data_IF_378062606162
#
_entry.id   IF_378062606162
#
_cell.length_a   1.000
_cell.length_b   1.000
_cell.length_c   1.000
_cell.angle_alpha   90.00
_cell.angle_beta   90.00
_cell.angle_gamma   90.00
#
_symmetry.space_group_name_H-M   'P 1'
#
loop_
_entity.id
_entity.type
_entity.pdbx_description
1 polymer ?
#
# COMPACT_ATOMS: atom_id res chain seq x y z
N UNK A 1 -24.56 11.26 8.03
CA UNK A 1 -23.04 12.04 7.62
C UNK A 1 -22.26 11.95 8.87
N UNK A 2 -20.92 11.53 8.75
CA UNK A 2 -20.33 11.77 10.16
C UNK A 2 -19.71 13.37 10.62
N UNK A 3 -20.31 14.19 9.88
CA UNK A 3 -20.53 15.45 9.78
C UNK A 3 -21.19 16.47 9.22
N UNK A 4 -21.85 17.46 10.17
CA UNK A 4 -22.96 18.55 9.47
C UNK A 4 -22.67 18.59 8.06
N UNK A 5 -23.73 18.27 7.21
CA UNK A 5 -23.38 18.72 5.78
C UNK A 5 -24.87 19.52 5.24
N UNK A 6 -24.54 20.33 4.22
CA UNK A 6 -25.74 21.15 3.43
C UNK A 6 -25.82 20.15 2.46
N UNK A 7 -25.57 18.86 2.13
CA UNK A 7 -26.09 18.56 1.07
C UNK A 7 -27.18 17.33 1.60
N UNK A 8 -27.58 17.29 2.29
CA UNK A 8 -28.76 16.79 2.92
C UNK A 8 -29.81 17.67 4.16
N UNK A 9 -30.34 18.05 4.07
CA UNK A 9 -30.96 18.85 5.50
C UNK A 9 -31.45 17.64 6.26
N UNK A 10 -31.91 16.27 6.27
CA UNK A 10 -32.43 15.70 6.93
C UNK A 10 -30.99 15.10 7.24
N UNK A 11 -29.77 15.05 7.22
CA UNK A 11 -28.71 14.27 7.26
C UNK A 11 -28.32 13.43 8.81
N UNK A 12 -28.44 13.53 9.71
CA UNK A 12 -28.16 12.73 11.28
C UNK A 12 -26.78 13.13 11.18
N UNK A 13 -26.40 13.74 12.11
CA UNK A 13 -24.76 13.32 12.71
C UNK A 13 -24.31 12.71 13.21
N UNK A 14 -23.65 11.42 12.78
CA UNK A 14 -23.06 10.19 13.74
C UNK A 14 -21.89 10.57 14.61
N UNK A 15 -21.34 11.59 13.78
CA UNK A 15 -20.26 11.72 14.98
C UNK A 15 -19.09 11.17 15.04
N UNK A 16 -17.75 11.64 15.51
CA UNK A 16 -16.38 10.82 15.70
C UNK A 16 -16.75 9.38 16.46
N UNK A 17 -16.90 9.60 17.65
CA UNK A 17 -17.10 8.59 18.92
C UNK A 17 -17.92 7.11 18.68
N UNK A 18 -19.35 7.53 17.83
CA UNK A 18 -20.12 6.58 17.62
C UNK A 18 -19.51 5.72 15.88
N UNK A 19 -18.50 6.53 15.32
CA UNK A 19 -17.91 5.94 14.48
C UNK A 19 -17.18 4.90 14.54
N UNK A 20 -16.11 5.49 15.68
CA UNK A 20 -15.35 4.61 16.17
C UNK A 20 -16.24 3.13 16.73
N UNK A 21 -17.16 3.36 17.50
CA UNK A 21 -17.93 2.04 18.31
C UNK A 21 -17.91 1.45 17.53
N UNK A 22 -18.42 1.81 15.90
CA UNK A 22 -19.10 1.12 14.67
C UNK A 22 -17.55 0.13 14.81
N UNK A 23 -16.51 1.11 14.27
CA UNK A 23 -15.67 0.54 13.71
C UNK A 23 -14.79 -0.80 14.15
N UNK A 24 -15.01 -0.49 15.65
CA UNK A 24 -14.83 -1.60 16.91
C UNK A 24 -15.53 -2.92 16.95
N UNK A 25 -16.90 -2.91 16.04
CA UNK A 25 -17.99 -3.60 16.59
C UNK A 25 -17.71 -4.85 15.25
N UNK A 26 -17.30 -3.80 14.03
CA UNK A 26 -17.64 -4.81 12.37
C UNK A 26 -16.06 -4.85 11.71
N UNK A 27 -15.86 -5.78 11.65
CA UNK A 27 -14.88 -6.78 10.77
C UNK A 27 -14.89 -6.94 9.69
N UNK A 28 -15.30 -5.49 9.16
CA UNK A 28 -15.38 -5.33 7.20
C UNK A 28 -14.58 -3.63 7.04
N UNK A 29 -14.20 -3.72 5.76
CA UNK A 29 -13.66 -2.47 5.60
C UNK A 29 -15.43 -1.67 5.31
N UNK A 30 -14.58 -0.23 6.29
CA UNK A 30 -15.51 0.87 6.35
C UNK A 30 -15.22 1.97 5.84
N UNK A 31 -15.86 2.56 5.16
CA UNK A 31 -15.53 3.97 4.40
C UNK A 31 -16.93 5.33 5.28
N UNK A 32 -16.08 6.03 5.69
CA UNK A 32 -16.85 7.14 6.27
C UNK A 32 -17.08 8.29 4.94
N UNK A 33 -18.63 8.94 5.06
CA UNK A 33 -19.18 9.63 4.18
C UNK A 33 -19.87 10.70 4.60
N UNK A 34 -20.02 12.09 4.09
CA UNK A 34 -21.19 12.78 4.61
C UNK A 34 -20.23 14.04 5.73
N UNK A 35 -20.58 15.32 5.07
CA UNK A 35 -19.84 16.62 5.51
C UNK A 35 -18.24 17.01 5.60
N UNK A 36 -17.15 15.46 5.08
CA UNK A 36 -16.28 15.60 5.45
C UNK A 36 -15.71 16.36 4.01
N UNK A 37 -14.44 17.03 4.74
CA UNK A 37 -13.82 18.33 3.81
C UNK A 37 -12.07 18.29 4.22
N UNK A 38 -11.45 19.36 3.43
CA UNK A 38 -10.19 19.22 3.66
C UNK A 38 -9.92 19.82 5.13
N UNK A 39 -10.32 21.09 6.00
CA UNK A 39 -10.14 21.20 7.15
C UNK A 39 -10.54 20.09 8.29
N UNK A 40 -11.46 19.08 8.37
CA UNK A 40 -11.89 18.05 9.03
C UNK A 40 -11.37 16.93 8.94
N UNK A 41 -10.89 16.16 7.64
CA UNK A 41 -10.33 15.14 7.35
C UNK A 41 -9.29 14.36 8.34
N UNK A 42 -8.44 15.75 9.24
CA UNK A 42 -8.03 14.84 10.05
C UNK A 42 -8.72 14.14 11.34
N UNK A 43 -9.63 14.73 11.30
CA UNK A 43 -10.43 14.47 12.82
C UNK A 43 -10.81 12.96 12.93
N UNK A 44 -10.86 12.21 11.44
CA UNK A 44 -10.99 10.52 10.91
C UNK A 44 -9.77 10.00 11.57
N UNK A 45 -8.49 10.46 11.96
CA UNK A 45 -7.51 9.71 12.46
C UNK A 45 -7.71 8.36 13.78
N UNK A 46 -7.42 7.39 13.75
CA UNK A 46 -7.54 6.62 14.68
C UNK A 46 -9.09 6.60 15.14
N UNK A 47 -9.75 6.38 14.17
CA UNK A 47 -11.13 6.29 14.08
C UNK A 47 -11.95 4.39 13.49
N UNK A 48 -10.57 3.76 12.88
CA UNK A 48 -10.51 2.39 12.41
C UNK A 48 -11.16 2.33 11.09
N UNK A 49 -11.42 3.57 10.37
CA UNK A 49 -12.36 3.47 8.83
C UNK A 49 -10.96 3.36 7.82
N UNK A 50 -11.00 2.29 6.85
CA UNK A 50 -10.50 2.32 5.65
C UNK A 50 -10.27 3.33 5.05
N UNK A 51 -10.91 3.79 4.76
CA UNK A 51 -11.27 4.99 3.67
C UNK A 51 -12.19 5.93 3.89
N UNK A 52 -12.15 7.41 2.83
CA UNK A 52 -13.07 8.40 3.40
C UNK A 52 -14.13 8.39 1.30
N UNK A 53 -14.81 8.84 1.42
CA UNK A 53 -15.79 8.95 0.17
C UNK A 53 -16.86 10.95 0.39
N UNK A 54 -15.92 11.40 -0.20
CA UNK A 54 -16.40 13.00 -0.75
C UNK A 54 -16.59 13.74 -1.79
N UNK A 55 -17.65 14.15 -1.68
CA UNK A 55 -18.31 14.77 -3.10
C UNK A 55 -18.18 16.39 -3.20
N UNK A 56 -18.81 17.52 -1.81
CA UNK A 56 -18.59 18.98 -2.21
C UNK A 56 -17.45 19.44 -1.82
N UNK A 57 -16.41 18.64 -0.61
CA UNK A 57 -15.38 18.69 -0.79
C UNK A 57 -14.37 19.19 -2.22
N UNK A 58 -14.68 18.50 -3.02
CA UNK A 58 -14.07 18.31 -4.40
C UNK A 58 -14.86 18.85 -5.76
N UNK A 59 -15.89 18.45 -5.88
CA UNK A 59 -17.15 19.59 -6.77
C UNK A 59 -17.44 20.48 -6.36
N UNK A 60 -17.49 20.82 -5.19
CA UNK A 60 -18.01 22.52 -4.62
C UNK A 60 -16.86 23.58 -5.08
N UNK A 61 -15.62 23.20 -5.77
CA UNK A 61 -14.07 23.80 -5.74
C UNK A 61 -13.97 24.54 -7.18
N UNK A 62 -13.17 25.92 -7.70
CA UNK A 62 -13.11 26.17 -8.21
C UNK A 62 -12.18 25.34 -9.10
N UNK A 63 -11.57 25.01 -8.51
CA UNK A 63 -10.12 24.05 -8.75
C UNK A 63 -10.28 22.62 -8.77
N UNK A 64 -11.06 22.18 -9.03
CA UNK A 64 -11.33 20.43 -8.78
C UNK A 64 -10.30 19.67 -8.77
N UNK A 65 -8.90 19.58 -9.47
CA UNK A 65 -7.85 18.90 -9.78
C UNK A 65 -6.81 19.06 -8.46
N UNK A 66 -6.47 20.53 -8.39
CA UNK A 66 -5.61 20.78 -6.91
C UNK A 66 -6.51 20.40 -5.95
N UNK A 67 -7.73 20.92 -5.23
CA UNK A 67 -8.74 20.44 -4.60
C UNK A 67 -8.37 18.75 -4.30
N UNK A 68 -8.80 18.09 -4.90
CA UNK A 68 -8.41 16.46 -4.80
C UNK A 68 -6.93 16.34 -4.40
N UNK A 69 -5.73 17.04 -5.22
CA UNK A 69 -4.25 16.65 -4.98
C UNK A 69 -4.07 16.99 -3.54
N UNK A 70 -4.92 18.12 -2.86
CA UNK A 70 -4.26 18.87 -1.77
C UNK A 70 -5.49 17.79 -0.19
N UNK A 71 -6.32 17.38 -1.19
CA UNK A 71 -7.14 16.30 -0.19
C UNK A 71 -6.26 14.47 0.10
N UNK A 72 -6.23 14.43 -1.21
CA UNK A 72 -5.57 13.55 -1.24
C UNK A 72 -4.26 13.25 -0.08
N UNK A 73 -3.65 14.33 -0.34
CA UNK A 73 -2.19 14.36 0.61
C UNK A 73 -2.66 14.54 1.95
N UNK A 74 -3.35 15.22 2.37
CA UNK A 74 -3.97 15.59 3.83
C UNK A 74 -4.61 14.23 4.14
N UNK A 75 -5.73 13.56 3.19
CA UNK A 75 -5.92 11.99 3.53
C UNK A 75 -4.75 11.25 3.99
N UNK A 76 -3.92 10.96 2.61
CA UNK A 76 -2.69 10.10 2.81
C UNK A 76 -2.12 10.00 4.38
N UNK A 77 -2.09 10.89 5.22
CA UNK A 77 -1.45 11.31 6.45
C UNK A 77 -2.60 11.07 7.51
N UNK A 78 -3.52 10.37 7.35
CA UNK A 78 -4.71 9.77 8.18
C UNK A 78 -4.20 8.43 8.19
N UNK A 79 -3.74 7.60 7.28
CA UNK A 79 -3.35 6.08 7.20
C UNK A 79 -1.61 6.09 7.21
N UNK A 80 -1.24 5.30 8.03
CA UNK A 80 -0.07 4.57 8.14
C UNK A 80 0.38 5.17 6.77
N UNK A 81 1.28 5.29 6.15
CA UNK A 81 1.92 5.11 4.85
C UNK A 81 2.67 3.77 4.56
N UNK A 82 2.16 3.00 4.30
CA UNK A 82 2.81 1.73 4.35
C UNK A 82 4.17 1.90 3.67
N UNK A 83 5.24 1.86 4.08
CA UNK A 83 6.78 1.94 3.39
C UNK A 83 6.95 0.95 2.24
N UNK A 84 7.73 1.42 1.00
CA UNK A 84 7.97 0.24 -0.23
C UNK A 84 8.83 -0.19 0.03
N UNK A 85 9.30 -1.25 -0.15
CA UNK A 85 10.33 -1.94 -0.25
C UNK A 85 10.46 -3.15 -1.71
N UNK A 86 11.68 -3.46 -1.95
CA UNK A 86 11.74 -3.92 -3.61
C UNK A 86 13.02 -4.64 -2.74
N UNK A 87 12.61 -5.99 -2.92
CA UNK A 87 13.70 -7.54 -2.94
C UNK A 87 14.10 -7.52 -4.43
N UNK A 88 15.42 -7.92 -4.51
CA UNK A 88 15.69 -8.32 -6.38
C UNK A 88 16.64 -10.02 -5.34
N UNK A 89 16.31 -10.57 -5.92
CA UNK A 89 16.67 -11.75 -5.05
C UNK A 89 16.39 -13.51 -5.82
N UNK A 90 16.58 -14.47 -5.52
CA UNK A 90 15.72 -15.77 -6.15
C UNK A 90 14.80 -16.23 -5.49
N UNK A 91 13.84 -17.05 -6.29
CA UNK A 91 12.74 -17.16 -5.09
C UNK A 91 13.22 -18.73 -4.36
N UNK A 92 12.44 -19.40 -3.22
CA UNK A 92 12.64 -20.60 -2.77
C UNK A 92 11.10 -21.28 -2.65
N UNK A 93 11.27 -22.31 -3.38
CA UNK A 93 9.74 -22.78 -3.52
C UNK A 93 9.70 -23.25 -2.54
N UNK A 94 10.19 -23.54 -1.12
CA UNK A 94 9.71 -24.02 0.08
C UNK A 94 9.14 -22.79 0.99
N UNK A 95 9.47 -21.06 0.64
CA UNK A 95 9.63 -20.31 1.06
C UNK A 95 9.57 -20.05 2.07
N UNK A 96 11.49 -20.40 2.93
CA UNK A 96 12.01 -20.18 3.48
C UNK A 96 12.68 -19.29 3.55
N UNK A 97 13.21 -18.80 2.02
CA UNK A 97 14.40 -17.98 1.95
C UNK A 97 14.07 -17.48 0.93
N UNK A 98 15.05 -16.09 0.33
CA UNK A 98 14.67 -15.50 -0.95
C UNK A 98 13.31 -14.99 -0.89
N UNK A 99 13.18 -14.26 -2.09
CA UNK A 99 11.80 -13.12 -2.38
C UNK A 99 10.80 -13.96 -1.01
N UNK A 100 10.37 -15.20 -0.87
CA UNK A 100 9.28 -15.54 -0.05
C UNK A 100 9.39 -15.02 1.40
N UNK A 101 10.69 -15.25 1.66
CA UNK A 101 10.95 -14.83 3.17
C UNK A 101 11.17 -13.38 3.23
N UNK A 102 11.72 -12.63 2.22
CA UNK A 102 11.55 -11.25 2.37
C UNK A 102 10.04 -10.99 2.38
N UNK A 103 9.62 -11.39 1.46
CA UNK A 103 7.73 -10.66 1.41
C UNK A 103 6.85 -10.92 2.77
N UNK A 104 7.42 -12.08 2.93
CA UNK A 104 6.31 -12.18 4.70
C UNK A 104 7.24 -11.70 5.88
N UNK A 105 8.51 -11.05 5.55
CA UNK A 105 9.20 -10.62 6.36
C UNK A 105 8.58 -8.96 6.51
N UNK A 106 8.89 -8.66 4.89
CA UNK A 106 8.02 -7.27 4.71
C UNK A 106 6.38 -7.23 5.53
N UNK A 107 5.92 -7.66 4.92
CA UNK A 107 4.01 -8.07 5.21
C UNK A 107 4.35 -8.07 6.72
N UNK A 108 4.92 -8.74 7.68
CA UNK A 108 5.04 -8.93 9.16
C UNK A 108 5.34 -7.66 9.69
N UNK A 109 6.17 -6.83 9.39
CA UNK A 109 6.77 -5.19 9.57
C UNK A 109 5.64 -3.90 8.62
N UNK A 110 4.76 -4.29 8.22
CA UNK A 110 3.75 -3.38 7.52
C UNK A 110 4.35 -2.63 6.46
N UNK A 111 5.39 -3.39 5.17
CA UNK A 111 5.64 -2.82 4.27
C UNK A 111 5.38 -3.57 3.19
N UNK A 112 4.93 -2.64 2.66
CA UNK A 112 4.61 -3.00 1.35
C UNK A 112 6.14 -3.76 0.48
N UNK A 113 5.75 -5.40 0.34
CA UNK A 113 6.63 -5.94 -0.84
C UNK A 113 6.21 -6.07 -2.01
N UNK A 114 7.57 -5.49 -2.27
CA UNK A 114 7.74 -5.65 -4.36
C UNK A 114 9.19 -6.83 -4.40
N UNK A 115 8.89 -7.44 -5.08
CA UNK A 115 10.37 -8.32 -5.65
C UNK A 115 10.18 -8.44 -7.46
N UNK A 116 12.00 -8.43 -7.79
CA UNK A 116 12.47 -8.58 -8.71
C UNK A 116 13.40 -9.66 -8.70
N UNK A 117 12.83 -10.84 -9.44
CA UNK A 117 13.31 -12.54 -9.72
C UNK A 117 14.67 -12.43 -10.24
N UNK A 118 15.42 -13.09 -9.44
CA UNK A 118 16.81 -13.29 -10.44
C UNK A 118 17.22 -14.70 -10.52
N UNK A 119 16.23 -15.70 -9.95
CA UNK A 119 16.43 -16.96 -10.27
C UNK A 119 15.20 -17.61 -9.53
N UNK A 120 14.54 -18.56 -10.74
CA UNK A 120 13.97 -19.58 -9.81
C UNK A 120 14.62 -20.92 -9.14
N UNK A 121 14.05 -21.00 -8.67
CA UNK A 121 14.40 -22.16 -7.72
C UNK A 121 13.84 -23.51 -7.38
N UNK A 122 13.80 -24.55 -7.35
CA UNK A 122 13.49 -26.04 -6.92
C UNK A 122 14.04 -25.86 -5.94
N UNK A 123 13.46 -26.17 -4.42
CA UNK A 123 13.88 -25.68 -3.29
C UNK A 123 13.27 -26.17 -2.06
N UNK A 124 13.72 -26.70 -1.53
CA UNK A 124 13.13 -26.96 0.08
C UNK A 124 14.62 -26.93 1.21
N UNK A 125 13.87 -27.35 2.20
CA UNK A 125 14.64 -27.42 4.06
C UNK A 125 15.76 -27.84 3.68
N UNK A 126 15.85 -29.06 2.85
CA UNK A 126 17.72 -29.97 2.58
C UNK A 126 18.00 -29.55 1.71
N UNK A 127 17.89 -28.48 0.60
CA UNK A 127 18.47 -27.99 -0.29
C UNK A 127 18.00 -27.54 -1.76
N UNK A 128 18.85 -27.40 -2.73
CA UNK A 128 17.91 -26.39 -4.04
C UNK A 128 18.40 -27.99 -5.07
N UNK A 129 17.57 -28.94 -5.77
CA UNK A 129 17.66 -29.46 -6.65
C UNK A 129 17.81 -29.31 -8.02
N UNK A 130 17.03 -28.03 -8.57
CA UNK A 130 17.25 -27.21 -9.68
C UNK A 130 17.33 -25.71 -9.49
N UNK A 131 18.18 -24.92 -10.47
CA UNK A 131 17.95 -23.71 -10.80
C UNK A 131 17.23 -23.15 -12.04
N UNK A 132 16.39 -22.23 -12.71
CA UNK A 132 16.23 -21.63 -13.77
C UNK A 132 16.69 -20.03 -13.79
N UNK A 133 18.00 -19.27 -14.53
CA UNK A 133 18.17 -18.35 -14.51
C UNK A 133 17.47 -17.26 -14.83
N UNK A 134 17.14 -16.32 -14.37
CA UNK A 134 16.31 -15.06 -15.46
C UNK A 134 17.52 -14.32 -15.93
N UNK A 135 17.39 -13.85 -17.25
CA UNK A 135 17.68 -13.51 -18.06
C UNK A 135 18.46 -11.61 -17.69
N UNK A 136 19.42 -10.76 -17.99
CA UNK A 136 20.19 -9.56 -17.14
C UNK A 136 18.67 -8.85 -17.97
N UNK A 137 18.14 -8.92 -19.36
CA UNK A 137 17.34 -8.23 -19.74
C UNK A 137 16.07 -8.23 -19.25
N UNK A 138 15.51 -9.35 -18.74
CA UNK A 138 14.22 -9.65 -18.32
C UNK A 138 14.56 -8.81 -16.99
N UNK A 139 15.28 -9.15 -15.64
CA UNK A 139 15.66 -8.50 -14.66
C UNK A 139 15.89 -7.15 -14.54
N UNK A 140 16.18 -6.73 -15.59
CA UNK A 140 16.06 -5.02 -15.22
C UNK A 140 14.53 -4.72 -16.06
N UNK A 141 13.93 -5.37 -17.15
CA UNK A 141 12.71 -5.14 -17.07
C UNK A 141 11.31 -5.20 -16.09
N UNK A 142 12.04 -6.05 -14.43
CA UNK A 142 10.98 -6.50 -13.65
C UNK A 142 11.49 -5.41 -12.78
N UNK A 143 12.20 -4.56 -12.90
CA UNK A 143 12.85 -3.31 -11.88
C UNK A 143 12.50 -2.35 -12.49
N UNK A 144 12.60 -1.93 -13.82
CA UNK A 144 11.97 -0.89 -14.44
C UNK A 144 10.43 -0.65 -13.76
N UNK A 145 9.68 -2.32 -14.48
CA UNK A 145 8.01 -2.01 -13.93
C UNK A 145 7.86 -1.62 -12.22
N UNK A 146 8.56 -2.12 -11.58
CA UNK A 146 8.03 -1.48 -10.41
C UNK A 146 9.03 -0.01 -10.15
N UNK A 147 10.05 0.70 -10.53
CA UNK A 147 10.12 1.84 -10.59
C UNK A 147 9.78 2.87 -11.79
N UNK A 148 8.79 2.64 -12.31
CA UNK A 148 7.92 3.47 -13.32
C UNK A 148 6.74 3.75 -12.49
N UNK A 149 6.27 3.00 -11.45
CA UNK A 149 4.96 2.79 -11.04
C UNK A 149 5.20 2.94 -9.63
N UNK A 150 5.36 2.31 -8.76
CA UNK A 150 5.64 2.19 -6.76
C UNK A 150 7.24 2.12 -7.15
N UNK A 151 7.77 3.89 -7.01
CA UNK A 151 9.30 3.84 -6.58
C UNK A 151 9.85 3.21 -4.93
N UNK A 152 10.36 2.42 -4.89
CA UNK A 152 10.81 1.83 -3.74
C UNK A 152 11.19 2.75 -2.67
N UNK A 153 11.02 3.11 -1.46
CA UNK A 153 11.63 3.36 -0.30
C UNK A 153 13.22 2.82 0.17
N UNK A 154 12.99 1.68 0.08
CA UNK A 154 14.49 0.88 0.22
C UNK A 154 14.78 -0.39 -0.70
N UNK A 155 15.83 -1.05 -1.09
CA UNK A 155 16.21 -2.04 -2.14
C UNK A 155 16.59 -2.92 -1.25
N UNK A 156 16.64 -3.98 -1.33
CA UNK A 156 17.27 -5.10 -0.15
C UNK A 156 17.31 -6.26 -1.29
N UNK A 157 19.04 -6.23 -1.66
CA UNK A 157 19.76 -7.32 -2.60
C UNK A 157 19.76 -8.21 -1.99
N UNK A 158 19.55 -9.46 -2.60
CA UNK A 158 19.75 -10.93 -1.99
C UNK A 158 20.53 -11.93 -2.50
N UNK A 159 21.05 -13.32 -3.17
CA UNK A 159 21.20 -14.08 -3.87
C UNK A 159 20.61 -13.24 -5.67
N UNK A 160 22.66 -13.44 -6.62
CA UNK A 160 22.11 -12.74 -7.64
C UNK A 160 23.37 -13.90 -8.05
N UNK A 161 23.20 -14.75 -8.98
CA UNK A 161 23.18 -15.87 -9.54
C UNK A 161 24.78 -15.72 -10.18
N UNK A 162 24.52 -14.55 -11.24
CA UNK A 162 26.15 -14.57 -12.35
C UNK A 162 26.42 -13.08 -12.10
N UNK A 163 27.45 -12.70 -12.51
CA UNK A 163 28.07 -11.54 -12.79
C UNK A 163 27.32 -10.48 -13.73
N UNK A 164 27.20 -11.26 -14.68
CA UNK A 164 25.89 -10.36 -15.84
C UNK A 164 24.33 -9.64 -15.20
N UNK A 165 24.13 -9.99 -13.90
CA UNK A 165 23.10 -9.89 -13.55
C UNK A 165 23.32 -8.38 -12.65
N UNK A 166 25.15 -8.15 -12.12
CA UNK A 166 25.02 -7.10 -11.43
C UNK A 166 25.71 -5.98 -12.45
N UNK A 167 25.82 -6.24 -13.23
CA UNK A 167 26.13 -4.96 -14.16
C UNK A 167 24.81 -4.62 -15.14
#
# INVERSE_FOLDING_TARGET
>A
AIFPTSSKDDAEVLGIKRLKEMTETVDLPMVAIGGISYDNCLLLKDTGIDGIAVISALFGQKHIKQATIDLKKRVDALYETMHTCLTIAGSDSSGGAGIQADLKTMLANKVFGMSAITALTAQNTTGVTDIMDVTPEFLESQIRAVFDDIYPEAVKIGMVSSKALIH
#
